data_IF_379797364127
#
_entry.id   IF_379797364127
#
_cell.length_a   1.000
_cell.length_b   1.000
_cell.length_c   1.000
_cell.angle_alpha   90.00
_cell.angle_beta   90.00
_cell.angle_gamma   90.00
#
_symmetry.space_group_name_H-M   'P 1'
#
loop_
_entity.id
_entity.type
_entity.pdbx_description
1 polymer ?
#
# COMPACT_ATOMS: atom_id res chain seq x y z
N UNK A 1 1.10 -17.60 -32.94
CA UNK A 1 0.94 -15.38 -33.26
C UNK A 1 2.28 -14.96 -32.90
N UNK A 2 2.33 -13.67 -33.49
CA UNK A 2 3.63 -12.91 -33.65
C UNK A 2 3.65 -11.65 -33.11
N UNK A 3 4.69 -12.01 -32.20
CA UNK A 3 4.57 -11.03 -30.88
C UNK A 3 5.02 -9.44 -31.46
N UNK A 4 5.85 -9.52 -32.64
CA UNK A 4 6.28 -8.22 -33.44
C UNK A 4 4.93 -7.70 -34.40
N UNK A 5 3.98 -8.19 -34.49
CA UNK A 5 3.17 -7.60 -35.15
C UNK A 5 1.58 -6.96 -34.13
N UNK A 6 1.60 -7.75 -33.23
CA UNK A 6 1.45 -7.05 -32.10
C UNK A 6 1.34 -5.91 -31.51
N UNK A 7 2.96 -5.76 -31.20
CA UNK A 7 3.64 -4.68 -31.32
C UNK A 7 3.36 -3.58 -32.01
N UNK A 8 3.37 -3.54 -33.62
CA UNK A 8 3.25 -2.78 -34.53
C UNK A 8 2.26 -2.31 -34.75
N UNK A 9 1.10 -3.15 -34.13
CA UNK A 9 -0.54 -2.48 -34.27
C UNK A 9 -0.39 -1.43 -33.25
N UNK A 10 -0.24 -1.52 -32.19
CA UNK A 10 -0.23 -1.00 -30.88
C UNK A 10 0.52 0.64 -31.14
N UNK A 11 1.67 0.13 -31.86
CA UNK A 11 3.00 1.06 -31.74
C UNK A 11 2.15 2.17 -33.04
N UNK A 12 1.42 1.38 -33.87
CA UNK A 12 0.78 2.18 -34.63
C UNK A 12 -0.83 2.82 -34.14
N UNK A 13 -1.32 2.67 -33.48
CA UNK A 13 -2.15 3.39 -32.53
C UNK A 13 -3.71 2.83 -32.55
N UNK A 14 -3.31 1.64 -32.78
CA UNK A 14 -4.31 0.43 -33.37
C UNK A 14 -4.62 -0.08 -32.45
N UNK A 15 -6.57 -0.59 -32.14
CA UNK A 15 -6.57 -1.50 -31.10
C UNK A 15 -6.46 -2.63 -30.94
N UNK A 16 -6.10 -3.22 -30.33
CA UNK A 16 -5.67 -4.70 -29.95
C UNK A 16 -6.73 -5.12 -29.51
N UNK A 17 -7.07 -6.50 -29.73
CA UNK A 17 -8.34 -7.71 -29.63
C UNK A 17 -8.31 -8.34 -28.51
N UNK A 18 -8.71 -8.86 -27.83
CA UNK A 18 -8.88 -9.71 -26.36
C UNK A 18 -7.64 -11.26 -26.86
N UNK A 19 -7.74 -11.40 -28.06
CA UNK A 19 -7.09 -12.49 -28.02
C UNK A 19 -5.55 -12.33 -28.55
N UNK A 20 -5.70 -11.23 -29.10
CA UNK A 20 -4.13 -10.54 -29.27
C UNK A 20 -3.33 -10.25 -28.20
N UNK A 21 -4.22 -9.81 -27.34
CA UNK A 21 -3.87 -9.60 -25.74
C UNK A 21 -3.36 -10.88 -25.27
N UNK A 22 -4.32 -11.20 -25.27
CA UNK A 22 -4.38 -13.21 -24.23
C UNK A 22 -3.37 -13.90 -24.54
N UNK A 23 -3.30 -13.71 -25.96
CA UNK A 23 -1.79 -14.62 -26.96
C UNK A 23 -0.75 -13.90 -26.48
N UNK A 24 -0.56 -12.29 -26.05
CA UNK A 24 0.98 -11.90 -26.11
C UNK A 24 0.68 -12.16 -24.19
N UNK A 25 0.31 -12.07 -23.17
CA UNK A 25 0.69 -12.45 -21.86
C UNK A 25 0.66 -13.79 -22.02
N UNK A 26 0.21 -15.13 -22.61
CA UNK A 26 0.33 -16.07 -22.54
C UNK A 26 2.13 -16.50 -22.75
N UNK A 27 2.42 -15.52 -23.69
CA UNK A 27 3.67 -15.43 -24.36
C UNK A 27 4.97 -15.02 -23.61
N UNK A 28 4.39 -13.86 -22.65
CA UNK A 28 5.10 -13.46 -21.30
C UNK A 28 5.38 -14.33 -20.35
N UNK A 29 4.21 -14.85 -20.31
CA UNK A 29 4.82 -16.30 -19.61
C UNK A 29 4.90 -16.82 -19.26
N UNK A 30 5.34 -17.79 -20.53
CA UNK A 30 5.64 -19.04 -21.52
C UNK A 30 7.29 -19.14 -21.96
N UNK A 31 7.93 -17.29 -21.70
CA UNK A 31 9.17 -17.34 -22.46
C UNK A 31 8.97 -16.89 -23.95
N UNK A 32 7.91 -17.13 -24.48
CA UNK A 32 8.08 -16.57 -25.98
C UNK A 32 8.04 -15.50 -26.43
N UNK A 33 7.63 -14.80 -25.64
CA UNK A 33 7.92 -12.93 -25.92
C UNK A 33 9.32 -12.74 -25.04
N UNK A 34 9.62 -12.43 -25.38
CA UNK A 34 10.87 -11.72 -24.84
C UNK A 34 11.30 -10.49 -24.22
N UNK A 35 12.18 -10.56 -23.27
CA UNK A 35 11.91 -9.49 -22.44
C UNK A 35 12.39 -7.89 -23.65
N UNK A 36 13.15 -7.92 -25.00
CA UNK A 36 12.82 -6.86 -26.11
C UNK A 36 11.81 -6.68 -26.37
N UNK A 37 10.82 -7.73 -26.78
CA UNK A 37 9.47 -7.63 -26.71
C UNK A 37 8.35 -6.88 -26.33
N UNK A 38 8.73 -7.47 -24.90
CA UNK A 38 7.51 -7.06 -23.97
C UNK A 38 7.53 -5.87 -23.67
N UNK A 39 9.03 -4.67 -23.40
CA UNK A 39 10.02 -3.96 -23.62
C UNK A 39 8.73 -2.56 -24.40
N UNK A 40 9.07 -3.22 -25.56
CA UNK A 40 8.92 -2.87 -27.20
C UNK A 40 7.11 -2.79 -27.05
N UNK A 41 5.77 -3.75 -26.14
CA UNK A 41 5.01 -3.51 -26.07
C UNK A 41 4.49 -2.32 -25.32
N UNK A 42 5.28 -2.78 -24.17
CA UNK A 42 5.37 -1.48 -22.96
C UNK A 42 4.88 -0.08 -23.19
N UNK A 43 6.22 0.37 -24.01
CA UNK A 43 6.30 1.66 -24.42
C UNK A 43 5.45 2.01 -25.63
N UNK A 44 5.21 1.19 -26.42
CA UNK A 44 3.86 1.50 -27.32
C UNK A 44 2.72 1.68 -26.68
N UNK A 45 2.56 0.71 -25.83
CA UNK A 45 1.58 0.90 -24.45
C UNK A 45 1.52 2.35 -23.82
N UNK A 46 3.15 2.81 -23.00
CA UNK A 46 3.25 3.97 -22.83
C UNK A 46 2.65 5.47 -23.78
N UNK A 47 3.35 5.47 -25.14
CA UNK A 47 2.84 6.73 -25.85
C UNK A 47 1.25 6.40 -26.76
N UNK A 48 0.76 5.36 -26.59
CA UNK A 48 -0.30 4.86 -27.44
C UNK A 48 -1.54 5.12 -26.55
N UNK A 49 -1.40 4.27 -25.24
CA UNK A 49 -2.50 4.25 -24.34
C UNK A 49 -3.21 2.94 -24.36
N UNK A 50 -4.10 2.71 -23.71
CA UNK A 50 -4.78 1.22 -24.41
C UNK A 50 -6.67 2.12 -23.54
N UNK A 51 -7.47 1.87 -24.67
CA UNK A 51 -8.50 2.10 -24.20
C UNK A 51 -9.39 1.04 -22.91
N UNK A 52 -10.60 1.37 -22.54
CA UNK A 52 -11.48 0.19 -21.35
C UNK A 52 -10.99 -1.40 -21.75
N UNK A 53 -11.80 -1.37 -23.14
CA UNK A 53 -12.01 -2.83 -23.25
C UNK A 53 -10.24 -3.79 -23.44
N UNK A 54 -9.48 -2.74 -24.34
CA UNK A 54 -7.60 -3.37 -24.27
C UNK A 54 -7.97 -3.23 -22.53
N UNK A 55 -7.62 -3.04 -22.06
CA UNK A 55 -7.23 -2.41 -20.16
C UNK A 55 -8.05 -3.22 -19.56
N UNK A 56 -9.27 -3.60 -19.95
CA UNK A 56 -9.77 -4.82 -19.43
C UNK A 56 -9.15 -6.29 -19.45
N UNK A 57 -8.90 -6.50 -20.73
CA UNK A 57 -9.02 -7.64 -21.56
C UNK A 57 -7.07 -7.96 -21.04
N UNK A 58 -6.05 -6.93 -20.76
CA UNK A 58 -4.80 -6.97 -20.20
C UNK A 58 -4.76 -7.31 -18.64
N UNK A 59 -5.88 -6.85 -17.91
CA UNK A 59 -6.02 -7.26 -16.86
C UNK A 59 -6.43 -8.89 -16.51
N UNK A 60 -7.14 -9.39 -17.17
CA UNK A 60 -7.82 -10.43 -17.25
C UNK A 60 -7.18 -11.82 -17.81
N UNK A 61 -6.22 -11.10 -18.60
CA UNK A 61 -5.27 -11.65 -19.30
C UNK A 61 -3.86 -12.13 -18.08
N UNK A 62 -3.66 -10.96 -17.68
CA UNK A 62 -2.44 -11.59 -16.51
C UNK A 62 -2.79 -12.00 -15.20
N UNK A 63 -4.09 -11.73 -15.12
CA UNK A 63 -5.03 -12.73 -13.54
C UNK A 63 -5.18 -13.99 -14.30
N UNK A 64 -5.94 -14.20 -15.43
CA UNK A 64 -5.64 -15.94 -15.55
C UNK A 64 -4.24 -16.58 -16.04
N UNK A 65 -3.38 -15.69 -15.88
CA UNK A 65 -1.60 -16.26 -16.66
C UNK A 65 -1.29 -17.21 -15.34
N UNK A 66 -2.20 -17.49 -14.02
CA UNK A 66 -1.20 -18.10 -12.92
C UNK A 66 -2.67 -18.77 -11.99
N UNK A 67 -2.64 -18.87 -10.92
CA UNK A 67 -3.55 -19.18 -9.87
C UNK A 67 -4.72 -18.12 -9.53
N UNK A 68 -5.86 -18.36 -9.50
CA UNK A 68 -7.19 -17.30 -8.84
C UNK A 68 -7.50 -18.33 -7.85
N UNK A 69 -7.73 -17.58 -6.71
CA UNK A 69 -8.23 -17.85 -4.92
C UNK A 69 -9.27 -18.47 -5.46
N UNK A 70 -10.03 -19.19 -4.54
CA UNK A 70 -11.60 -19.13 -4.54
C UNK A 70 -11.68 -19.12 -3.13
N UNK A 71 -12.21 -18.24 -2.36
CA UNK A 71 -12.80 -18.16 -1.05
C UNK A 71 -14.73 -18.42 -1.61
N UNK A 72 -14.87 -19.28 -1.76
CA UNK A 72 -16.67 -19.64 -1.74
C UNK A 72 -17.06 -20.37 -0.57
N UNK A 73 -15.84 -20.66 -0.01
CA UNK A 73 -16.08 -21.61 1.15
C UNK A 73 -16.61 -20.86 2.28
N UNK A 74 -16.06 -19.48 2.27
CA UNK A 74 -15.73 -18.46 3.72
C UNK A 74 -17.77 -18.04 4.16
N UNK A 75 -17.53 -18.01 5.53
CA UNK A 75 -19.30 -17.59 5.41
C UNK A 75 -19.39 -16.31 5.88
N UNK A 76 -18.92 -15.52 4.73
CA UNK A 76 -18.72 -13.67 4.81
C UNK A 76 -18.21 -13.06 3.76
N UNK A 77 -18.42 -12.12 3.20
CA UNK A 77 -17.93 -11.51 1.85
C UNK A 77 -16.84 -10.99 1.96
N UNK A 78 -15.99 -11.03 0.95
CA UNK A 78 -14.45 -11.34 1.16
C UNK A 78 -13.94 -10.24 0.42
N UNK A 79 -13.26 -9.05 0.92
CA UNK A 79 -13.09 -7.81 0.44
C UNK A 79 -11.55 -7.27 0.72
N UNK A 80 -11.00 -6.19 0.16
CA UNK A 80 -9.87 -5.91 0.62
C UNK A 80 -9.51 -4.55 0.35
N UNK A 81 -8.34 -3.86 0.35
CA UNK A 81 -7.62 -2.56 0.01
C UNK A 81 -6.54 -2.58 -0.51
N UNK A 82 -6.66 -1.67 -1.85
CA UNK A 82 -5.02 -1.84 -2.37
C UNK A 82 -4.44 -0.33 -2.35
N UNK A 83 -3.47 -0.01 -1.88
CA UNK A 83 -3.01 1.22 -1.94
C UNK A 83 -1.73 2.09 -2.90
N UNK A 84 -1.79 2.44 -3.44
CA UNK A 84 -0.53 3.30 -4.64
C UNK A 84 0.71 3.28 -3.84
N UNK A 85 0.39 3.16 -2.39
CA UNK A 85 1.66 3.54 -1.60
C UNK A 85 1.91 5.06 -0.90
N UNK A 86 2.67 5.85 0.11
CA UNK A 86 2.81 6.34 0.44
C UNK A 86 4.21 6.41 2.16
N UNK A 87 4.34 7.63 2.45
CA UNK A 87 5.44 7.60 3.45
C UNK A 87 4.17 7.46 4.96
N UNK A 88 5.01 6.56 5.81
CA UNK A 88 3.94 6.16 7.28
C UNK A 88 2.93 5.89 6.84
N UNK A 89 2.42 5.20 5.54
CA UNK A 89 1.32 4.51 5.55
C UNK A 89 1.45 3.22 5.33
N UNK A 90 1.09 3.17 6.97
CA UNK A 90 0.60 1.26 7.93
C UNK A 90 -0.75 1.25 7.85
N UNK A 91 -1.70 1.75 7.42
CA UNK A 91 -3.21 1.72 7.11
C UNK A 91 -3.82 0.43 7.27
N UNK A 92 -2.43 -0.59 6.27
CA UNK A 92 -3.19 -1.70 6.53
C UNK A 92 -3.24 -3.04 7.60
N UNK A 93 -2.05 -2.31 8.60
CA UNK A 93 -2.12 -3.19 9.95
C UNK A 93 -3.55 -3.21 10.63
N UNK A 94 -4.07 -1.92 10.42
CA UNK A 94 -5.32 -1.53 11.25
C UNK A 94 -6.60 -1.70 10.51
N UNK A 95 -6.70 -1.66 9.44
CA UNK A 95 -7.45 -1.67 8.27
C UNK A 95 -8.21 -3.32 8.19
N UNK A 96 -6.79 -3.93 8.18
CA UNK A 96 -7.47 -5.33 7.48
C UNK A 96 -8.38 -6.19 9.41
N UNK A 97 -7.97 -5.84 10.58
CA UNK A 97 -8.39 -6.08 11.90
C UNK A 97 -9.87 -5.48 12.12
N UNK A 98 -9.50 -4.05 11.98
CA UNK A 98 -10.62 -3.72 11.66
C UNK A 98 -12.17 -4.10 11.16
N UNK A 99 -11.69 -4.29 9.68
CA UNK A 99 -12.72 -4.59 8.27
C UNK A 99 -13.43 -6.46 9.18
N UNK A 100 -12.27 -7.11 8.79
CA UNK A 100 -12.45 -8.44 10.06
C UNK A 100 -13.31 -8.25 11.11
N UNK A 101 -13.21 -7.77 12.15
CA UNK A 101 -13.83 -7.77 13.44
C UNK A 101 -15.20 -7.28 12.72
N UNK A 102 -15.71 -6.74 11.98
CA UNK A 102 -17.04 -6.11 11.55
C UNK A 102 -17.62 -7.38 10.84
N UNK A 103 -16.95 -8.40 10.69
CA UNK A 103 -17.98 -9.28 9.91
C UNK A 103 -17.56 -9.94 8.30
N UNK A 104 -16.38 -9.21 7.48
CA UNK A 104 -15.63 -9.50 6.73
C UNK A 104 -14.57 -10.28 6.39
N UNK A 105 -13.96 -10.82 5.29
CA UNK A 105 -13.20 -11.62 5.10
C UNK A 105 -12.04 -10.74 4.23
N UNK A 106 -10.75 -10.78 4.96
CA UNK A 106 -9.71 -9.94 4.49
C UNK A 106 -8.26 -10.60 3.76
N UNK A 107 -8.69 -11.34 3.08
CA UNK A 107 -6.97 -11.96 2.36
C UNK A 107 -6.02 -11.42 1.54
N UNK A 108 -5.21 -10.21 2.38
CA UNK A 108 -4.44 -9.33 1.88
C UNK A 108 -3.57 -9.86 1.37
N UNK A 109 -3.41 -9.61 0.23
CA UNK A 109 -1.95 -10.13 -0.76
C UNK A 109 -1.38 -8.63 -0.67
N UNK A 110 0.56 -8.52 -0.07
CA UNK A 110 0.52 -6.87 -0.07
C UNK A 110 1.95 -7.20 -0.97
N UNK A 111 2.56 -5.89 -0.84
CA UNK A 111 3.60 -5.55 -1.81
C UNK A 111 4.77 -5.47 -0.85
N UNK A 112 6.54 -5.85 -0.98
CA UNK A 112 7.33 -5.08 -0.66
C UNK A 112 7.23 -3.15 -1.51
N UNK A 113 8.13 -3.11 -0.31
CA UNK A 113 8.28 -1.24 -0.58
C UNK A 113 9.21 -1.10 -2.07
N UNK A 114 8.77 0.09 -2.64
CA UNK A 114 8.86 0.69 -4.15
C UNK A 114 9.45 1.83 -3.76
N UNK A 115 10.58 1.66 -4.07
CA UNK A 115 11.32 3.50 -4.58
C UNK A 115 11.32 4.23 -2.67
N UNK A 116 10.64 5.25 -2.99
CA UNK A 116 11.08 6.36 -1.41
C UNK A 116 9.77 5.62 -0.32
N UNK A 117 9.02 4.41 -1.08
CA UNK A 117 7.66 4.33 0.14
C UNK A 117 7.79 2.71 0.52
N UNK A 118 7.33 2.02 1.75
CA UNK A 118 8.03 1.42 2.67
C UNK A 118 6.55 0.02 2.28
N UNK A 119 6.69 -1.14 2.29
CA UNK A 119 6.45 -2.01 1.79
C UNK A 119 5.52 -2.76 3.25
N UNK A 120 3.80 -2.78 3.15
CA UNK A 120 3.07 -3.45 4.25
C UNK A 120 4.38 -4.66 4.79
N UNK A 121 4.41 -5.69 3.58
CA UNK A 121 5.05 -6.84 3.58
C UNK A 121 6.60 -6.78 4.99
N UNK A 122 6.75 -5.79 4.57
CA UNK A 122 8.91 -5.22 5.11
C UNK A 122 8.17 -5.28 6.49
N UNK A 123 7.03 -4.47 6.95
CA UNK A 123 6.52 -4.03 8.03
C UNK A 123 6.30 -5.53 8.93
N UNK A 124 5.28 -6.74 8.03
CA UNK A 124 5.20 -7.58 8.90
C UNK A 124 6.38 -8.53 9.38
N UNK A 125 7.09 -8.34 8.19
CA UNK A 125 8.30 -9.22 8.78
C UNK A 125 9.60 -8.72 9.41
N UNK A 126 8.75 -7.70 10.53
CA UNK A 126 9.72 -7.01 11.67
C UNK A 126 9.11 -7.86 12.86
N UNK A 127 7.97 -8.35 12.87
CA UNK A 127 7.19 -9.26 13.92
C UNK A 127 8.29 -10.60 13.73
N UNK A 128 8.95 -11.11 14.87
CA UNK A 128 9.86 -12.55 14.81
C UNK A 128 8.63 -13.40 14.90
N UNK A 129 8.80 -14.66 14.30
CA UNK A 129 7.80 -15.78 13.62
C UNK A 129 7.31 -15.28 12.45
N UNK A 130 6.71 -14.18 12.42
CA UNK A 130 5.70 -13.91 11.29
C UNK A 130 5.92 -14.62 10.10
N UNK A 131 5.12 -15.14 9.62
CA UNK A 131 5.43 -16.51 8.09
C UNK A 131 4.83 -15.25 7.36
N UNK A 132 5.39 -14.64 6.56
CA UNK A 132 4.82 -13.57 5.49
C UNK A 132 4.44 -13.84 4.01
N UNK A 133 5.17 -15.64 4.08
CA UNK A 133 4.90 -16.08 3.30
C UNK A 133 4.61 -17.74 3.55
N UNK A 134 3.45 -17.88 3.49
CA UNK A 134 2.71 -19.13 4.10
C UNK A 134 2.49 -19.67 2.82
N UNK A 135 2.35 -21.21 2.81
CA UNK A 135 1.22 -21.53 2.23
C UNK A 135 -0.29 -21.46 1.81
N UNK A 136 0.02 -22.21 0.82
CA UNK A 136 -1.85 -21.56 0.74
C UNK A 136 -2.74 -22.43 1.81
N UNK A 137 -2.18 -23.27 2.37
CA UNK A 137 -3.25 -24.35 3.31
C UNK A 137 -3.32 -23.24 4.62
N UNK A 138 -2.11 -22.65 4.85
CA UNK A 138 -1.84 -21.95 6.19
C UNK A 138 -2.64 -20.57 6.08
N UNK A 139 -2.29 -19.83 4.86
CA UNK A 139 -3.34 -18.80 4.35
C UNK A 139 -4.65 -19.10 4.58
N UNK A 140 -5.55 -19.94 4.21
CA UNK A 140 -6.27 -20.51 4.22
C UNK A 140 -7.02 -20.07 5.76
N UNK A 141 -6.15 -21.44 6.17
CA UNK A 141 -6.78 -21.63 7.97
C UNK A 141 -6.61 -19.78 8.34
N UNK A 142 -5.73 -18.61 8.30
CA UNK A 142 -5.47 -17.84 8.90
C UNK A 142 -6.73 -17.33 8.32
N UNK A 143 -6.62 -16.72 7.53
CA UNK A 143 -8.60 -15.87 6.96
C UNK A 143 -9.48 -16.38 7.48
N UNK A 144 -9.99 -17.85 7.39
CA UNK A 144 -10.80 -18.88 7.91
C UNK A 144 -10.32 -18.57 9.53
N UNK A 145 -9.90 -18.37 10.13
CA UNK A 145 -9.92 -18.22 11.58
C UNK A 145 -9.62 -16.96 12.50
N UNK A 146 -9.19 -16.18 12.11
CA UNK A 146 -8.71 -14.42 12.25
C UNK A 146 -9.93 -13.69 11.41
N UNK A 147 -10.57 -14.07 10.18
CA UNK A 147 -11.19 -12.96 9.76
C UNK A 147 -10.38 -11.82 8.35
N UNK A 148 -8.73 -12.56 8.72
CA UNK A 148 -7.64 -11.37 8.29
C UNK A 148 -6.93 -11.99 8.27
N UNK A 149 -5.60 -12.37 7.10
CA UNK A 149 -4.22 -11.86 6.75
C UNK A 149 -3.66 -11.29 6.21
N UNK A 150 -2.42 -10.97 6.50
CA UNK A 150 -1.45 -10.08 5.00
C UNK A 150 -0.36 -10.91 5.32
N UNK A 151 -0.02 -11.48 3.99
CA UNK A 151 0.79 -12.36 3.12
C UNK A 151 1.63 -11.22 1.95
N UNK A 152 2.54 -11.80 1.49
CA UNK A 152 3.35 -11.52 -0.10
C UNK A 152 2.50 -12.43 -0.69
N UNK A 153 2.48 -11.88 -1.97
CA UNK A 153 2.87 -12.54 -3.40
C UNK A 153 3.47 -13.75 -3.49
N UNK A 154 2.51 -15.18 -3.87
CA UNK A 154 3.13 -16.08 -4.20
C UNK A 154 3.38 -16.25 -5.76
N UNK A 155 4.13 -17.05 -5.96
CA UNK A 155 4.78 -17.07 -6.77
C UNK A 155 3.73 -17.40 -8.35
N UNK A 156 2.90 -17.76 -8.39
CA UNK A 156 1.25 -18.87 -8.91
C UNK A 156 0.54 -17.39 -9.53
N UNK A 157 0.33 -16.64 -8.38
CA UNK A 157 -0.29 -15.35 -8.47
C UNK A 157 0.13 -14.22 -9.80
N UNK A 158 -0.86 -14.49 -10.72
CA UNK A 158 -0.41 -13.36 -11.57
C UNK A 158 1.08 -13.46 -12.45
N UNK A 159 1.70 -14.90 -12.62
CA UNK A 159 2.87 -14.30 -13.15
C UNK A 159 3.37 -14.08 -14.13
N UNK A 160 2.73 -13.33 -15.29
CA UNK A 160 2.45 -12.06 -16.38
C UNK A 160 2.89 -10.66 -15.49
N UNK A 161 2.44 -10.73 -14.55
CA UNK A 161 2.73 -9.39 -13.60
C UNK A 161 3.66 -9.25 -13.43
N UNK A 162 4.19 -10.26 -12.89
CA UNK A 162 5.65 -10.59 -12.23
C UNK A 162 6.75 -9.85 -13.17
N UNK A 163 6.54 -10.81 -14.48
CA UNK A 163 7.48 -10.58 -15.34
C UNK A 163 7.51 -9.28 -16.34
N UNK A 164 6.49 -8.80 -16.26
CA UNK A 164 6.49 -7.52 -17.17
C UNK A 164 6.64 -6.13 -16.20
N UNK A 165 6.65 -6.51 -15.08
CA UNK A 165 6.70 -5.46 -14.05
C UNK A 165 7.96 -4.79 -13.96
N UNK A 166 8.73 -6.50 -13.99
CA UNK A 166 10.13 -6.42 -14.01
C UNK A 166 11.13 -5.77 -14.97
N UNK A 167 10.04 -6.07 -16.25
CA UNK A 167 10.87 -5.05 -17.39
C UNK A 167 10.48 -3.89 -17.62
N UNK A 168 9.23 -3.38 -17.08
CA UNK A 168 8.79 -1.90 -16.47
C UNK A 168 9.58 -1.78 -15.92
N UNK A 169 10.22 -1.71 -14.78
CA UNK A 169 11.09 -1.03 -14.02
C UNK A 169 12.00 -0.57 -14.17
N UNK A 170 13.15 -1.58 -15.66
CA UNK A 170 14.15 -0.83 -15.78
C UNK A 170 13.91 -0.12 -17.58
N UNK A 171 12.94 -0.03 -18.23
CA UNK A 171 12.76 0.24 -19.46
C UNK A 171 11.96 1.62 -18.91
N UNK A 172 11.16 2.17 -18.06
CA UNK A 172 11.01 3.63 -17.75
C UNK A 172 9.56 3.75 -18.11
N UNK A 173 9.07 2.19 -18.16
CA UNK A 173 7.34 2.39 -18.31
C UNK A 173 6.35 1.91 -17.62
N UNK A 174 7.14 2.12 -15.92
CA UNK A 174 5.96 2.65 -15.01
C UNK A 174 4.99 3.01 -14.96
N UNK A 175 5.17 4.38 -15.38
CA UNK A 175 3.89 5.69 -15.21
C UNK A 175 3.27 5.57 -16.10
N UNK A 176 2.49 4.40 -16.98
CA UNK A 176 2.19 4.25 -18.17
C UNK A 176 0.10 3.71 -17.11
N UNK A 177 -0.39 4.50 -17.24
CA UNK A 177 -1.82 4.16 -16.33
C UNK A 177 -2.51 2.94 -17.04
N UNK A 178 -2.61 2.65 -18.13
CA UNK A 178 -3.15 0.97 -18.50
C UNK A 178 -2.07 -0.16 -17.66
N UNK A 179 -0.90 0.07 -18.11
CA UNK A 179 0.01 -0.86 -17.35
C UNK A 179 -0.25 -0.68 -15.82
N UNK A 180 -0.21 -0.03 -15.19
CA UNK A 180 -0.01 0.41 -13.28
C UNK A 180 -1.81 -0.63 -13.35
N UNK A 181 -3.03 0.25 -13.92
CA UNK A 181 -4.13 -0.70 -13.30
C UNK A 181 -3.98 -2.10 -14.05
N UNK A 182 -3.69 -2.40 -15.07
CA UNK A 182 -3.84 -4.14 -15.58
C UNK A 182 -2.70 -4.79 -14.14
N UNK A 183 -1.73 -4.16 -13.88
CA UNK A 183 -0.71 -4.71 -12.52
C UNK A 183 -1.15 -4.80 -11.32
N UNK A 184 -1.71 -3.87 -10.88
CA UNK A 184 -2.27 -4.13 -9.59
C UNK A 184 -3.75 -5.08 -9.29
N UNK A 185 -4.53 -4.64 -10.50
CA UNK A 185 -5.94 -5.39 -10.57
C UNK A 185 -5.90 -6.99 -10.92
N UNK A 186 -4.54 -7.11 -11.88
CA UNK A 186 -4.48 -8.74 -11.88
C UNK A 186 -4.13 -9.90 -11.02
N UNK A 187 -3.18 -9.25 -9.69
CA UNK A 187 -2.93 -9.62 -8.26
C UNK A 187 -4.25 -9.54 -7.80
N UNK A 188 -5.23 -8.34 -7.58
CA UNK A 188 -6.23 -8.29 -6.50
C UNK A 188 -7.91 -9.16 -7.44
N UNK A 189 -7.84 -9.20 -8.44
CA UNK A 189 -8.69 -10.31 -8.99
C UNK A 189 -8.23 -11.47 -8.44
N UNK A 190 -6.74 -12.01 -8.81
CA UNK A 190 -5.93 -13.20 -8.63
C UNK A 190 -6.40 -13.41 -6.89
N UNK A 191 -6.00 -12.69 -5.96
CA UNK A 191 -7.19 -12.96 -4.63
C UNK A 191 -7.96 -13.04 -4.47
N UNK A 192 -9.27 -13.29 -5.64
CA UNK A 192 -10.52 -14.21 -5.61
C UNK A 192 -11.04 -13.15 -4.53
N UNK A 193 -11.32 -11.84 -4.73
CA UNK A 193 -11.61 -10.89 -4.09
C UNK A 193 -13.44 -10.82 -4.43
N UNK A 194 -14.22 -10.46 -3.87
CA UNK A 194 -15.79 -9.72 -4.41
C UNK A 194 -15.73 -8.23 -4.15
N UNK A 195 -14.97 -7.73 -3.64
CA UNK A 195 -14.49 -6.03 -3.29
C UNK A 195 -13.45 -5.77 -3.43
N UNK A 196 -13.60 -4.40 -4.04
CA UNK A 196 -12.18 -3.63 -3.48
C UNK A 196 -12.14 -2.62 -3.31
N UNK A 197 -11.89 -1.48 -2.17
CA UNK A 197 -11.60 -0.73 -2.32
C UNK A 197 -9.88 0.30 -2.38
N UNK A 198 -9.86 1.30 -3.52
CA UNK A 198 -8.17 1.83 -3.25
C UNK A 198 -7.84 3.31 -2.73
N UNK A 199 -6.80 2.87 -2.17
CA UNK A 199 -6.41 4.13 -2.03
C UNK A 199 -5.03 4.94 -2.97
N UNK A 200 -6.01 5.46 -3.56
CA UNK A 200 -5.20 6.77 -4.34
C UNK A 200 -4.52 7.99 -3.64
N UNK A 201 -2.94 7.62 -3.33
CA UNK A 201 -2.58 9.04 -2.86
C UNK A 201 -2.29 10.15 -4.01
N UNK A 202 -2.21 11.49 -3.52
CA UNK A 202 -1.81 12.83 -4.07
C UNK A 202 -0.89 13.39 -3.13
N UNK A 203 0.13 14.14 -3.72
CA UNK A 203 1.13 15.21 -3.57
C UNK A 203 2.38 14.64 -3.18
N UNK A 204 3.40 15.67 -2.33
CA UNK A 204 4.52 15.43 -2.65
C UNK A 204 5.08 13.94 -2.23
N UNK A 205 4.83 13.71 -1.33
CA UNK A 205 5.31 11.83 -1.03
C UNK A 205 4.45 10.91 -2.25
N UNK A 206 3.14 11.08 -2.34
CA UNK A 206 2.53 10.04 -3.63
C UNK A 206 3.58 9.45 -4.95
N UNK A 207 2.97 8.54 -5.35
CA UNK A 207 3.38 8.51 -6.66
C UNK A 207 2.69 9.35 -7.88
N UNK A 208 1.71 9.72 -7.71
CA UNK A 208 0.93 11.00 -8.16
C UNK A 208 0.83 12.04 -7.60
N UNK A 209 1.70 13.04 -7.87
CA UNK A 209 2.04 14.53 -7.48
C UNK A 209 1.16 15.54 -7.72
N UNK A 210 0.38 15.36 -9.14
CA UNK A 210 -0.67 16.18 -9.16
C UNK A 210 -2.35 15.56 -9.09
N UNK A 211 -3.26 15.90 -8.64
CA UNK A 211 -4.70 15.67 -8.28
C UNK A 211 -5.51 15.11 -9.68
N UNK A 212 -5.38 15.73 -10.91
CA UNK A 212 -5.16 15.59 -12.28
C UNK A 212 -4.84 14.17 -12.20
N UNK A 213 -3.96 13.79 -12.29
CA UNK A 213 -3.21 12.31 -12.79
C UNK A 213 -3.76 11.56 -11.46
N UNK A 214 -3.63 11.68 -10.05
CA UNK A 214 -4.32 10.97 -9.06
C UNK A 214 -5.67 10.57 -9.40
N UNK A 215 -6.70 11.45 -9.90
CA UNK A 215 -7.66 11.38 -10.51
C UNK A 215 -8.14 10.39 -11.26
N UNK A 216 -7.26 11.04 -12.54
CA UNK A 216 -7.32 9.88 -13.59
C UNK A 216 -7.12 8.03 -13.16
N UNK A 217 -5.85 8.10 -12.65
CA UNK A 217 -5.52 6.70 -12.03
C UNK A 217 -6.64 6.08 -11.06
N UNK A 218 -7.33 6.79 -10.22
CA UNK A 218 -8.56 6.48 -9.72
C UNK A 218 -9.53 6.29 -10.13
N UNK A 219 -10.14 6.81 -11.27
CA UNK A 219 -11.20 6.02 -12.04
C UNK A 219 -10.65 5.13 -12.92
N UNK A 220 -9.53 5.41 -13.45
CA UNK A 220 -9.37 3.97 -14.43
C UNK A 220 -9.23 2.82 -14.13
N UNK A 221 -8.59 2.68 -12.46
CA UNK A 221 -8.68 1.38 -11.46
C UNK A 221 -9.65 1.11 -11.74
N UNK A 222 -10.84 2.02 -10.94
CA UNK A 222 -12.00 1.72 -10.49
C UNK A 222 -12.84 1.49 -11.91
N UNK A 223 -13.05 2.03 -12.79
CA UNK A 223 -13.60 1.34 -13.73
C UNK A 223 -13.43 -0.01 -14.70
N UNK A 224 -12.19 -0.20 -14.96
CA UNK A 224 -11.26 -1.47 -14.86
C UNK A 224 -12.00 -2.81 -14.14
N UNK A 225 -11.65 -2.17 -12.99
CA UNK A 225 -11.87 -3.56 -11.76
C UNK A 225 -13.79 -3.66 -12.30
N UNK A 226 -13.83 -2.71 -12.19
CA UNK A 226 -15.85 -3.22 -12.22
C UNK A 226 -16.19 -3.70 -13.67
N UNK A 227 -15.37 -3.14 -14.85
CA UNK A 227 -15.49 -3.64 -16.34
C UNK A 227 -14.83 -5.58 -16.07
N UNK A 228 -14.23 -5.49 -15.07
CA UNK A 228 -13.28 -7.13 -14.63
C UNK A 228 -14.31 -7.91 -14.09
N UNK A 229 -15.74 -7.54 -13.62
CA UNK A 229 -16.72 -7.94 -12.23
C UNK A 229 -16.24 -7.76 -11.30
N UNK A 230 -15.04 -7.06 -10.65
CA UNK A 230 -14.51 -6.88 -9.41
C UNK A 230 -15.24 -5.37 -8.97
N UNK A 231 -16.01 -5.57 -7.81
CA UNK A 231 -16.94 -4.43 -7.57
C UNK A 231 -15.73 -3.33 -6.47
N UNK A 232 -15.70 -2.09 -7.14
CA UNK A 232 -14.46 -1.54 -6.91
C UNK A 232 -14.91 0.03 -6.27
N UNK A 233 -14.68 0.83 -5.62
CA UNK A 233 -14.60 2.26 -5.28
C UNK A 233 -12.89 2.70 -5.11
N UNK A 234 -13.03 3.83 -4.77
CA UNK A 234 -11.47 4.71 -5.14
C UNK A 234 -11.45 5.97 -3.91
N UNK A 235 -10.51 6.04 -3.25
CA UNK A 235 -10.82 7.13 -2.16
C UNK A 235 -8.94 7.80 -2.47
N UNK A 236 -8.95 9.32 -2.85
CA UNK A 236 -7.88 9.71 -3.03
C UNK A 236 -7.47 10.22 -1.69
N UNK A 237 -6.62 10.38 -1.26
CA UNK A 237 -5.79 10.72 0.03
C UNK A 237 -4.57 11.47 -0.10
N UNK A 238 -4.21 12.48 1.24
CA UNK A 238 -2.98 13.45 0.74
C UNK A 238 -2.01 13.30 1.21
N UNK A 239 -0.78 13.11 1.02
CA UNK A 239 0.26 13.01 1.40
C UNK A 239 1.15 14.20 0.91
N UNK A 240 1.01 15.03 1.24
CA UNK A 240 1.83 15.88 1.51
C UNK A 240 2.39 15.72 2.72
N UNK A 241 2.48 15.13 3.68
CA UNK A 241 3.10 14.76 4.54
C UNK A 241 3.28 13.54 5.27
N UNK A 242 3.84 12.85 6.10
CA UNK A 242 3.87 11.22 6.12
C UNK A 242 2.31 11.36 7.09
N UNK A 243 1.43 9.77 6.76
CA UNK A 243 0.67 9.98 7.42
C UNK A 243 0.31 8.91 8.94
N UNK A 244 1.18 8.52 9.13
CA UNK A 244 1.65 8.51 10.31
C UNK A 244 2.57 9.27 11.18
N UNK A 245 2.94 9.59 12.70
CA UNK A 245 3.72 9.94 13.17
C UNK A 245 5.33 9.22 13.19
N UNK A 246 5.37 7.95 12.25
CA UNK A 246 6.33 7.11 12.36
C UNK A 246 6.33 6.68 10.79
N UNK A 247 7.71 6.64 10.23
CA UNK A 247 8.14 5.91 8.95
C UNK A 247 9.78 5.04 9.07
N UNK A 248 9.03 3.68 8.56
CA UNK A 248 9.77 2.48 8.81
C UNK A 248 9.12 1.19 8.82
N UNK A 249 9.98 0.37 9.27
CA UNK A 249 9.13 -1.07 9.51
C UNK A 249 8.78 -1.08 11.16
N UNK A 250 9.36 -2.07 11.81
CA UNK A 250 9.54 -2.13 13.55
C UNK A 250 8.57 -0.65 13.89
N UNK A 251 9.15 0.23 13.46
CA UNK A 251 8.64 1.60 14.26
C UNK A 251 7.03 1.95 13.51
N UNK A 252 7.08 1.47 12.43
CA UNK A 252 5.58 1.34 11.89
C UNK A 252 4.32 0.46 12.63
N UNK A 253 5.16 -0.53 12.76
CA UNK A 253 4.24 -2.08 13.52
C UNK A 253 4.08 -1.49 15.08
N UNK A 254 4.91 -0.61 15.58
CA UNK A 254 4.64 -0.55 16.91
C UNK A 254 3.47 1.01 16.52
N UNK A 255 3.50 1.77 15.73
CA UNK A 255 2.43 2.71 15.69
C UNK A 255 0.86 2.21 15.63
N UNK A 256 1.01 1.02 14.66
CA UNK A 256 -0.05 -0.08 14.66
C UNK A 256 -0.78 -0.26 15.60
N UNK A 257 0.21 -1.31 16.25
CA UNK A 257 -0.28 -1.95 18.18
C UNK A 257 -0.66 -0.50 18.82
N UNK A 258 -0.25 0.55 18.78
CA UNK A 258 -0.90 1.99 19.77
C UNK A 258 -1.64 2.72 19.55
N UNK A 259 -2.22 2.36 17.76
CA UNK A 259 -3.66 2.72 17.25
C UNK A 259 -4.70 1.48 17.73
N UNK A 260 -4.16 0.80 17.20
CA UNK A 260 -5.47 -0.67 17.53
C UNK A 260 -5.65 -0.67 19.01
N UNK A 261 -4.96 -0.57 20.18
CA UNK A 261 -4.71 -0.50 21.75
C UNK A 261 -5.06 0.90 22.08
N UNK A 262 -5.46 1.72 21.27
CA UNK A 262 -5.98 3.22 21.63
C UNK A 262 -5.03 4.00 22.55
N UNK A 263 -3.89 3.23 22.80
CA UNK A 263 -2.69 3.94 23.23
C UNK A 263 -2.30 5.62 22.79
N UNK A 264 -2.09 5.42 21.58
CA UNK A 264 -1.99 6.79 20.88
C UNK A 264 -2.43 6.59 19.20
N UNK A 265 -3.06 7.45 18.69
CA UNK A 265 -3.60 7.46 17.34
C UNK A 265 -3.37 9.09 16.68
N UNK A 266 -2.55 8.90 15.83
CA UNK A 266 -2.22 9.74 14.69
C UNK A 266 -4.16 10.12 13.83
N UNK A 267 -4.41 11.45 14.12
CA UNK A 267 -5.20 12.09 13.89
C UNK A 267 -5.86 11.74 11.77
N UNK A 268 -4.51 11.76 10.89
CA UNK A 268 -5.11 12.01 9.98
C UNK A 268 -4.89 10.30 9.49
N UNK A 269 -4.21 9.27 10.09
CA UNK A 269 -3.71 8.03 9.96
C UNK A 269 -5.83 7.53 10.65
N UNK A 270 -6.12 8.12 11.55
CA UNK A 270 -7.69 7.28 12.15
C UNK A 270 -8.44 7.70 10.90
N UNK A 271 -8.54 9.14 10.51
CA UNK A 271 -9.67 9.26 9.56
C UNK A 271 -9.57 8.52 8.22
N UNK A 272 -8.09 8.67 7.69
CA UNK A 272 -8.54 7.68 6.35
C UNK A 272 -8.33 6.35 6.52
N UNK A 273 -7.70 5.55 8.17
CA UNK A 273 -8.10 3.88 8.06
C UNK A 273 -9.78 4.11 8.21
N UNK A 274 -10.58 4.17 9.20
CA UNK A 274 -12.18 4.78 9.30
C UNK A 274 -13.18 4.91 7.97
N UNK A 275 -12.04 6.14 7.11
CA UNK A 275 -12.88 6.27 5.83
C UNK A 275 -12.58 4.93 4.91
N UNK A 276 -11.85 4.65 4.49
CA UNK A 276 -10.99 3.04 3.99
C UNK A 276 -12.13 1.53 4.61
N UNK A 277 -12.23 1.72 6.09
CA UNK A 277 -13.02 0.79 6.47
C UNK A 277 -14.27 0.95 6.05
N UNK A 278 -14.69 2.41 6.25
CA UNK A 278 -16.41 2.46 6.03
C UNK A 278 -16.61 1.97 4.46
N UNK A 279 -15.98 2.28 3.78
CA UNK A 279 -15.70 2.07 2.04
C UNK A 279 -15.59 0.29 2.22
N UNK A 280 -15.37 -0.61 2.23
CA UNK A 280 -15.01 -1.55 2.24
C UNK A 280 -15.92 -2.46 3.17
N UNK A 281 -16.59 -1.75 4.13
CA UNK A 281 -18.21 -2.48 4.68
C UNK A 281 -19.14 -2.36 3.83
N UNK A 282 -19.17 -1.15 3.70
CA UNK A 282 -19.97 -0.94 2.31
C UNK A 282 -20.11 -1.67 1.04
N UNK A 283 -18.85 -1.64 0.18
CA UNK A 283 -18.69 -2.26 -0.55
C UNK A 283 -19.07 -3.87 -0.43
N UNK A 284 -18.83 -4.64 1.02
CA UNK A 284 -18.74 -5.78 1.03
C UNK A 284 -20.44 -6.14 1.50
N UNK A 285 -21.28 -5.10 1.27
CA UNK A 285 -22.97 -5.03 1.87
C UNK A 285 -23.04 -5.36 2.90
N UNK A 286 -22.05 -5.58 4.34
CA UNK A 286 -21.85 -5.44 5.60
C UNK A 286 -23.06 -4.43 6.30
N UNK A 287 -22.86 -2.81 5.84
CA UNK A 287 -23.62 -1.77 6.39
C UNK A 287 -24.76 -1.17 4.99
N UNK A 288 -25.22 -0.25 5.26
CA UNK A 288 -26.16 0.14 4.41
C UNK A 288 -25.84 1.31 3.41
N UNK A 289 -24.78 2.04 4.54
CA UNK A 289 -23.99 3.51 4.33
C UNK A 289 -22.74 3.90 4.73
N UNK A 290 -22.01 4.64 4.19
CA UNK A 290 -20.73 4.85 4.54
C UNK A 290 -20.38 5.30 6.14
N UNK A 291 -21.86 6.35 6.25
CA UNK A 291 -21.99 6.84 8.08
C UNK A 291 -22.43 5.69 8.69
N UNK A 292 -23.26 4.82 8.20
CA UNK A 292 -23.30 3.17 9.07
C UNK A 292 -21.67 2.53 9.52
N UNK A 293 -21.06 2.41 8.13
CA UNK A 293 -19.34 1.99 7.88
C UNK A 293 -18.87 2.76 8.84
N UNK A 294 -18.94 3.75 9.29
CA UNK A 294 -17.58 4.74 9.96
C UNK A 294 -18.24 4.31 11.10
N UNK A 295 -19.43 4.59 11.49
CA UNK A 295 -19.95 4.27 13.05
C UNK A 295 -19.74 2.64 13.42
N UNK A 296 -20.01 2.00 12.47
CA UNK A 296 -19.47 0.45 13.20
C UNK A 296 -17.97 0.30 13.28
N UNK A 297 -17.22 0.75 12.44
CA UNK A 297 -15.56 0.57 12.06
C UNK A 297 -14.89 1.44 13.72
N UNK A 298 -15.74 3.00 13.59
CA UNK A 298 -15.41 2.90 15.08
C UNK A 298 -15.24 2.55 16.56
N UNK A 299 -17.01 1.87 16.39
CA UNK A 299 -17.52 1.28 17.51
C UNK A 299 -16.27 -0.38 18.13
N UNK A 300 -15.76 -0.92 16.76
CA UNK A 300 -14.89 -2.01 16.46
C UNK A 300 -13.27 -1.80 17.48
N UNK A 301 -13.15 -0.31 16.88
CA UNK A 301 -11.91 0.31 17.13
C UNK A 301 -11.69 0.43 18.47
N UNK A 302 -12.73 1.03 19.13
CA UNK A 302 -12.66 1.46 20.51
C UNK A 302 -13.32 0.53 21.50
N UNK A 303 -13.94 -0.78 20.90
CA UNK A 303 -13.94 -1.66 21.80
C UNK A 303 -13.16 -2.82 22.39
N UNK A 304 -11.53 -2.71 21.21
CA UNK A 304 -10.59 -3.81 21.71
C UNK A 304 -10.88 -4.61 20.23
N UNK A 305 -11.89 -5.04 19.55
CA UNK A 305 -12.35 -6.22 19.33
C UNK A 305 -11.43 -6.40 17.98
N UNK A 306 -10.74 -4.83 16.99
CA UNK A 306 -9.53 -4.77 16.34
C UNK A 306 -7.90 -5.32 16.81
N UNK A 307 -8.34 -4.80 17.90
CA UNK A 307 -6.70 -5.15 18.14
C UNK A 307 -6.71 -6.92 18.69
N UNK A 308 -7.99 -7.51 19.35
CA UNK A 308 -7.79 -8.65 19.55
C UNK A 308 -7.82 -9.53 18.25
N UNK A 309 -8.45 -9.30 17.23
CA UNK A 309 -8.00 -9.57 15.79
C UNK A 309 -6.65 -9.66 15.40
N UNK A 310 -6.01 -8.22 15.27
CA UNK A 310 -5.07 -8.43 14.64
C UNK A 310 -3.76 -9.30 15.74
N UNK A 311 -3.83 -9.54 17.25
CA UNK A 311 -3.42 -10.36 17.57
C UNK A 311 -3.48 -12.25 17.34
N UNK A 312 -4.79 -12.20 17.71
CA UNK A 312 -4.96 -13.96 16.69
C UNK A 312 -4.54 -14.32 15.37
N UNK A 313 -4.11 -12.94 14.18
CA UNK A 313 -3.68 -12.89 13.16
C UNK A 313 -2.34 -13.29 12.70
N UNK A 314 -2.00 -12.35 14.20
CA UNK A 314 -0.30 -12.56 14.00
C UNK A 314 0.23 -13.87 14.81
N UNK A 315 -0.76 -14.43 15.71
CA UNK A 315 -0.58 -15.91 16.16
C UNK A 315 -0.52 -16.83 15.11
N UNK A 316 -1.67 -16.78 14.55
CA UNK A 316 -2.18 -17.53 13.26
C UNK A 316 -1.02 -17.83 12.14
N UNK A 317 -0.46 -16.44 11.91
CA UNK A 317 0.85 -16.75 11.09
C UNK A 317 2.01 -17.26 11.74
N UNK A 318 2.39 -17.69 12.66
CA UNK A 318 3.58 -18.00 13.37
C UNK A 318 4.32 -16.79 14.60
N UNK A 319 3.82 -15.49 14.26
CA UNK A 319 4.26 -15.05 15.39
C UNK A 319 3.97 -14.47 16.86
N UNK A 320 4.56 -14.20 17.72
CA UNK A 320 4.12 -14.33 19.23
C UNK A 320 2.86 -14.24 19.90
N UNK A 321 2.61 -15.06 20.35
CA UNK A 321 1.01 -14.91 21.17
C UNK A 321 0.33 -13.63 21.56
N UNK A 322 1.64 -13.20 22.43
CA UNK A 322 1.63 -12.02 23.50
C UNK A 322 2.08 -11.02 22.76
N UNK A 323 2.20 -10.99 21.49
CA UNK A 323 2.72 -9.28 20.74
C UNK A 323 2.23 -8.02 20.83
N UNK A 324 0.49 -8.05 20.89
CA UNK A 324 0.12 -6.56 21.33
C UNK A 324 0.34 -6.46 22.57
N UNK A 325 0.37 -7.53 23.37
CA UNK A 325 0.82 -6.79 25.23
C UNK A 325 2.14 -6.51 25.42
N UNK A 326 3.18 -7.18 24.75
CA UNK A 326 4.22 -6.93 24.64
C UNK A 326 5.43 -6.67 23.57
N UNK A 327 4.81 -5.32 22.61
CA UNK A 327 5.71 -5.60 21.29
C UNK A 327 6.83 -5.16 21.62
N UNK A 328 7.40 -4.20 22.37
CA UNK A 328 8.74 -3.62 23.00
C UNK A 328 9.54 -5.39 22.60
N UNK A 329 8.81 -6.36 23.91
CA UNK A 329 9.57 -7.87 23.82
C UNK A 329 10.20 -7.94 22.40
N UNK A 330 9.34 -7.59 21.32
CA UNK A 330 9.44 -8.59 20.24
C UNK A 330 10.12 -7.57 19.09
N UNK A 331 9.64 -6.45 19.24
CA UNK A 331 9.99 -5.65 18.12
C UNK A 331 11.47 -5.21 17.89
N UNK A 332 12.74 -5.47 16.91
CA UNK A 332 13.57 -4.99 16.91
C UNK A 332 13.91 -3.34 16.74
N UNK A 333 14.59 -2.94 17.93
CA UNK A 333 15.04 -1.83 18.23
C UNK A 333 16.58 -1.51 17.43
N UNK A 334 16.87 -0.30 16.98
CA UNK A 334 18.15 0.32 17.03
C UNK A 334 18.68 0.81 18.61
N UNK A 335 20.22 0.32 18.05
CA UNK A 335 20.85 1.36 18.94
C UNK A 335 20.82 2.78 19.57
N UNK A 336 20.69 3.88 18.26
CA UNK A 336 20.73 4.87 18.44
C UNK A 336 19.49 5.35 18.16
N UNK A 337 19.20 6.44 18.99
CA UNK A 337 18.04 7.23 19.27
C UNK A 337 18.59 9.01 18.94
N UNK A 338 18.23 9.60 17.62
CA UNK A 338 18.80 10.92 17.46
C UNK A 338 17.44 11.95 17.20
N UNK A 339 18.25 13.01 17.90
CA UNK A 339 16.60 14.12 18.11
C UNK A 339 17.20 15.24 16.70
N UNK A 340 16.18 15.24 15.77
CA UNK A 340 16.63 16.08 14.73
C UNK A 340 15.78 17.60 15.60
N UNK A 341 16.28 18.66 15.75
CA UNK A 341 16.25 19.86 16.18
C UNK A 341 15.71 20.78 15.37
N UNK A 342 14.41 21.47 15.86
CA UNK A 342 14.07 22.73 14.94
C UNK A 342 14.77 23.76 15.34
N UNK A 343 15.64 24.43 14.27
CA UNK A 343 16.64 25.71 14.17
C UNK A 343 15.66 27.09 14.78
N UNK A 344 14.66 27.32 14.86
CA UNK A 344 13.86 28.12 14.08
C UNK A 344 12.49 28.06 15.23
N UNK A 345 11.74 28.68 15.88
CA UNK A 345 10.49 28.56 16.43
C UNK A 345 9.47 29.23 15.48
N UNK A 346 8.12 28.35 15.79
CA UNK A 346 7.05 28.51 14.84
C UNK A 346 6.08 27.55 14.85
N UNK A 347 5.77 27.28 13.03
CA UNK A 347 4.73 25.90 12.80
C UNK A 347 4.88 25.41 12.00
N UNK A 348 4.79 24.18 11.90
CA UNK A 348 5.67 23.22 10.42
C UNK A 348 4.50 23.32 9.33
N UNK A 349 4.89 24.11 8.52
CA UNK A 349 4.35 24.43 7.44
C UNK A 349 4.28 23.76 6.23
N UNK A 350 5.35 23.15 5.68
CA UNK A 350 5.50 22.29 4.89
C UNK A 350 6.49 20.94 5.56
N UNK A 351 6.24 19.58 4.63
CA UNK A 351 7.00 18.57 5.05
C UNK A 351 7.65 18.15 3.44
N UNK A 352 8.58 17.97 3.01
CA UNK A 352 8.93 16.89 1.93
C UNK A 352 8.97 15.25 1.99
N UNK A 353 7.52 14.97 1.78
CA UNK A 353 7.53 13.47 2.22
C UNK A 353 8.18 12.45 1.88
N UNK A 354 8.48 12.92 0.22
CA UNK A 354 9.57 11.67 -0.23
C UNK A 354 10.97 12.20 0.29
N UNK A 355 11.12 13.16 0.43
CA UNK A 355 12.63 13.45 1.39
C UNK A 355 12.66 12.75 2.66
N UNK A 356 11.32 12.08 3.49
CA UNK A 356 11.77 11.55 4.82
C UNK A 356 11.42 9.79 4.08
N UNK A 357 11.07 9.71 3.18
CA UNK A 357 11.28 8.42 2.69
C UNK A 357 12.33 7.66 2.28
N UNK A 358 13.23 8.88 1.70
CA UNK A 358 14.52 8.82 1.06
C UNK A 358 15.57 8.86 2.38
N UNK A 359 15.15 9.21 3.77
CA UNK A 359 15.92 9.37 4.61
C UNK A 359 15.97 8.01 5.44
N UNK A 360 14.67 7.17 5.38
CA UNK A 360 14.21 5.65 5.74
C UNK A 360 15.21 5.03 5.01
N UNK A 361 15.05 5.03 3.56
CA UNK A 361 15.91 4.19 2.87
C UNK A 361 17.82 4.27 2.88
N UNK A 362 17.85 5.74 3.26
CA UNK A 362 19.25 5.79 3.60
C UNK A 362 19.80 5.56 4.64
N UNK A 363 18.74 5.00 5.72
CA UNK A 363 18.80 4.49 7.24
C UNK A 363 19.30 2.64 7.10
N UNK A 364 18.92 2.23 5.63
CA UNK A 364 18.90 0.81 5.08
C UNK A 364 17.44 0.13 5.79
N UNK A 365 16.46 0.95 6.34
CA UNK A 365 15.00 0.30 6.23
C UNK A 365 14.10 0.32 4.86
N UNK A 366 14.84 0.46 3.86
CA UNK A 366 14.35 0.28 2.12
C UNK A 366 15.11 -0.05 1.53
N UNK A 367 14.88 -0.73 0.22
CA UNK A 367 15.71 -1.09 -0.44
C UNK A 367 16.40 -0.20 -1.37
N UNK A 368 17.47 -0.47 -2.30
CA UNK A 368 18.10 0.32 -3.32
C UNK A 368 18.26 -0.29 -4.60
N UNK A 369 17.77 -1.96 -4.27
CA UNK A 369 17.89 -2.96 -5.25
C UNK A 369 16.91 -4.05 -4.62
N UNK A 370 16.10 -4.88 -5.52
CA UNK A 370 14.99 -5.82 -5.31
C UNK A 370 16.01 -6.92 -4.53
N UNK A 371 17.05 -7.28 -4.05
CA UNK A 371 17.47 -8.33 -3.42
C UNK A 371 18.49 -7.96 -1.75
N UNK A 372 18.30 -6.53 -1.96
CA UNK A 372 18.72 -6.05 -0.70
C UNK A 372 17.56 -6.33 0.74
N UNK A 373 18.75 -6.71 1.79
CA UNK A 373 18.21 -6.89 3.00
C UNK A 373 18.27 -5.62 3.98
N UNK A 374 16.65 -5.61 4.42
CA UNK A 374 16.53 -4.05 4.99
C UNK A 374 17.05 -4.57 6.38
N UNK A 375 16.79 -3.57 7.16
CA UNK A 375 16.96 -3.46 8.65
C UNK A 375 15.92 -3.06 9.26
N UNK A 376 14.75 -3.80 9.92
CA UNK A 376 13.73 -3.80 10.34
C UNK A 376 13.34 -2.53 11.68
N UNK A 377 14.81 -2.10 12.14
CA UNK A 377 14.74 -1.46 13.46
C UNK A 377 14.61 -0.07 13.38
N UNK A 378 15.32 0.36 12.05
CA UNK A 378 15.69 1.36 11.47
C UNK A 378 14.38 2.14 10.92
N UNK A 379 14.56 3.37 11.71
CA UNK A 379 13.01 4.36 11.22
C UNK A 379 13.23 5.75 11.64
N UNK A 380 12.19 6.43 11.47
CA UNK A 380 11.63 7.70 12.01
C UNK A 380 10.25 7.88 13.11
N UNK A 381 10.37 8.43 13.87
CA UNK A 381 9.41 8.20 14.78
C UNK A 381 9.25 9.84 15.48
N UNK A 382 8.00 9.72 16.18
CA UNK A 382 7.52 11.76 16.37
C UNK A 382 7.83 12.10 15.46
N UNK A 383 7.41 12.25 14.31
CA UNK A 383 7.51 13.09 13.27
C UNK A 383 6.31 14.19 13.07
N UNK A 384 6.61 15.23 14.04
CA UNK A 384 5.92 16.12 13.58
C UNK A 384 5.02 16.70 12.36
N UNK A 385 3.27 16.96 12.84
CA UNK A 385 2.63 17.04 11.59
C UNK A 385 2.70 18.77 11.02
N UNK A 386 2.17 19.14 9.95
CA UNK A 386 2.17 19.74 9.35
C UNK A 386 0.82 20.81 10.83
N UNK A 387 1.26 22.21 9.99
CA UNK A 387 -0.01 22.89 11.33
C UNK A 387 0.88 22.43 13.25
N UNK A 388 1.76 21.68 13.54
CA UNK A 388 2.43 21.34 15.12
C UNK A 388 3.20 22.66 14.84
N UNK A 389 3.66 23.41 16.31
CA UNK A 389 3.98 24.69 16.91
C UNK A 389 5.40 23.85 17.61
N UNK A 390 6.39 24.34 17.19
CA UNK A 390 7.88 23.88 17.52
C UNK A 390 8.85 25.10 17.61
N UNK A 391 9.64 25.37 18.97
CA UNK A 391 10.37 25.85 19.24
C UNK A 391 11.95 25.72 19.02
N UNK A 392 12.85 26.22 19.08
CA UNK A 392 13.70 26.36 18.55
C UNK A 392 14.88 25.07 20.18
N UNK A 393 15.06 23.90 19.67
CA UNK A 393 15.83 22.97 20.00
C UNK A 393 15.21 21.77 20.37
N UNK A 394 13.84 22.08 20.22
CA UNK A 394 12.52 20.80 20.20
C UNK A 394 12.68 20.11 19.48
N UNK A 395 12.52 18.82 18.80
CA UNK A 395 12.51 17.67 18.46
C UNK A 395 11.46 17.59 17.31
N UNK A 396 11.92 17.81 16.17
CA UNK A 396 10.81 17.48 14.60
C UNK A 396 10.41 16.26 14.85
N UNK A 397 11.54 15.02 14.78
CA UNK A 397 11.33 13.63 14.74
C UNK A 397 12.65 13.09 15.51
N UNK A 398 12.59 11.99 16.35
CA UNK A 398 13.31 11.19 16.10
C UNK A 398 14.22 9.89 15.42
N UNK A 399 15.19 9.93 15.31
CA UNK A 399 16.03 8.83 14.49
C UNK A 399 16.26 7.94 14.83
N UNK A 400 15.98 6.31 14.55
CA UNK A 400 16.55 5.50 14.83
C UNK A 400 17.32 4.58 14.00
N UNK A 401 18.85 4.35 14.94
CA UNK A 401 19.94 4.35 14.06
C UNK A 401 20.69 3.26 14.36
N UNK A 402 21.31 2.68 13.40
CA UNK A 402 22.79 1.65 13.61
C UNK A 402 23.91 2.01 14.55
N UNK A 403 24.02 3.39 13.65
CA UNK A 403 25.70 4.11 13.90
C UNK A 403 25.13 5.53 14.09
N UNK A 404 25.84 6.89 14.33
CA UNK A 404 25.84 8.18 14.76
C UNK A 404 26.17 8.49 13.27
N UNK A 405 27.19 8.25 12.54
CA UNK A 405 27.48 9.12 11.34
C UNK A 405 25.54 8.57 10.48
N UNK A 406 25.42 7.13 10.19
CA UNK A 406 23.32 7.59 10.00
C UNK A 406 22.98 8.02 10.31
N UNK A 407 22.70 8.36 11.70
CA UNK A 407 22.04 9.12 12.84
C UNK A 407 21.83 10.45 12.39
N UNK A 408 23.23 11.13 11.79
CA UNK A 408 23.41 12.34 12.05
C UNK A 408 23.06 12.75 10.21
N UNK A 409 23.52 11.97 8.83
CA UNK A 409 22.63 11.74 7.94
C UNK A 409 21.70 12.25 7.74
N UNK A 410 20.83 10.98 8.39
CA UNK A 410 19.56 11.18 8.37
C UNK A 410 18.72 12.53 8.84
N UNK A 411 19.24 12.87 9.95
CA UNK A 411 19.20 13.97 10.73
C UNK A 411 19.06 15.36 9.67
N UNK A 412 20.07 15.45 9.08
CA UNK A 412 20.80 16.53 8.16
C UNK A 412 19.35 16.28 6.83
N UNK A 413 18.81 15.13 6.18
CA UNK A 413 17.96 15.20 5.57
C UNK A 413 16.14 15.44 6.15
N UNK A 414 16.34 15.00 6.97
CA UNK A 414 15.26 15.05 7.70
C UNK A 414 14.41 16.76 8.26
N UNK A 415 15.32 17.19 8.66
CA UNK A 415 16.15 18.73 8.93
C UNK A 415 15.45 19.49 7.95
N UNK A 416 16.02 19.23 6.73
CA UNK A 416 16.26 19.65 5.18
C UNK A 416 14.71 19.80 4.53
N UNK A 417 13.86 18.08 4.94
CA UNK A 417 12.55 18.18 4.65
C UNK A 417 11.72 19.35 5.37
N UNK A 418 11.81 20.16 6.25
CA UNK A 418 11.02 20.26 7.52
C UNK A 418 10.96 21.93 6.79
N UNK A 419 10.09 22.73 6.43
CA UNK A 419 9.49 24.32 6.54
C UNK A 419 8.63 24.33 7.52
N UNK A 420 9.38 25.31 8.53
CA UNK A 420 8.78 26.06 9.64
C UNK A 420 8.48 27.21 9.16
N UNK A 421 7.36 28.25 9.71
CA UNK A 421 7.07 29.65 9.26
C UNK A 421 6.09 29.98 10.53
N UNK A 422 5.83 31.60 10.29
CA UNK A 422 5.68 32.09 11.33
C UNK A 422 3.76 31.79 11.66
N UNK A 423 3.27 31.62 10.78
CA UNK A 423 1.73 31.21 11.08
C UNK A 423 1.55 29.52 11.42
N UNK A 424 0.64 29.06 11.34
CA UNK A 424 -0.32 27.81 11.63
C UNK A 424 -1.06 27.61 10.61
N UNK A 425 -0.56 26.78 9.32
CA UNK A 425 -1.56 26.60 8.23
C UNK A 425 -2.69 25.93 8.55
N UNK A 426 -3.71 26.14 7.77
CA UNK A 426 -5.00 25.73 7.53
C UNK A 426 -4.58 24.47 7.09
N UNK A 427 -5.76 23.68 7.90
CA UNK A 427 -6.01 22.01 7.93
C UNK A 427 -6.03 21.52 6.76
N UNK A 428 -5.16 20.70 6.02
CA UNK A 428 -6.01 19.82 4.83
C UNK A 428 -6.79 18.76 5.46
N UNK A 429 -7.52 18.42 4.15
CA UNK A 429 -8.47 17.19 4.13
C UNK A 429 -7.65 16.35 4.27
N UNK A 430 -7.69 14.91 5.22
CA UNK A 430 -6.95 13.52 5.23
C UNK A 430 -7.70 12.84 3.92
N UNK A 431 -8.70 12.51 3.50
CA UNK A 431 -9.65 12.67 2.41
C UNK A 431 -10.11 13.20 1.44
N UNK A 432 -9.34 13.45 0.38
CA UNK A 432 -9.85 14.85 -0.64
C UNK A 432 -11.29 14.12 -1.23
N UNK A 433 -11.20 13.31 -2.08
CA UNK A 433 -12.53 12.92 -2.56
C UNK A 433 -12.54 10.72 -2.86
N UNK A 434 -13.84 11.26 -3.23
CA UNK A 434 -14.19 9.17 -3.36
C UNK A 434 -14.84 9.37 -4.65
N UNK A 435 -14.24 7.71 -5.49
CA UNK A 435 -14.91 7.66 -6.59
C UNK A 435 -15.33 6.62 -6.24
N UNK A 436 -17.33 6.55 -6.58
CA UNK A 436 -17.72 5.57 -6.59
C UNK A 436 -17.74 5.04 -7.51
N UNK A 437 -18.45 3.27 -7.99
CA UNK A 437 -19.07 2.85 -8.87
C UNK A 437 -20.23 3.63 -9.52
N UNK A 438 -19.84 3.50 -10.73
CA UNK A 438 -20.85 4.21 -12.19
C UNK A 438 -21.90 3.00 -12.00
N UNK A 439 -22.82 3.51 -11.48
CA UNK A 439 -24.30 2.07 -11.29
C UNK A 439 -24.70 2.07 -12.82
#
# INVERSE_FOLDING_TARGET
MLPQEIIRRKRDGLRLSEEEIAGFVAGVTSGAVTDGQAGAFAMAVFFNGMNRDEAVALTLAMRDSGDVLDWSDLPGPVTDKHSTGGVGDNVSLMLAPIVAACGAYVPMISGRGLGHTGGTLDKMDAIPGYISQPDVALFRKAVLETGCAIIGQTADLAPADRRLYAIRDVSGTVESVPLITASILSKKLAAGLQSLVLDVKVGNGAFMEKSRDATALANSLAEIANGAGLKASALITGMNEPLASAAGNAVEVRNAVDFLTGRYRDRRLEDVTLALAAEMLQSAGLVSSNQDGMRRATETLASGRAAATFARMVAALGGPADFIEKPEKYLPAAAIEFAVKATVNGFVTGIATRDIGLAVVGLGGGRTRPDDRIDPAVGITRLLPVGAEVGIGEPLALIHARSSADAEAAAATVLSAYTVGASKPPADKSVIRRILPRG
#
